data_IF_731823680695
#
_entry.id   IF_731823680695
#
_cell.length_a   1.000
_cell.length_b   1.000
_cell.length_c   1.000
_cell.angle_alpha   90.00
_cell.angle_beta   90.00
_cell.angle_gamma   90.00
#
_symmetry.space_group_name_H-M   'P 1'
#
loop_
_entity.id
_entity.type
_entity.pdbx_description
1 polymer ?
#
# COMPACT_ATOMS: atom_id res chain seq x y z
N UNK A 1 -7.76 -20.69 -7.69
CA UNK A 1 -8.64 -18.83 -8.11
C UNK A 1 -10.10 -19.13 -7.40
N UNK A 2 -10.64 -20.02 -7.62
CA UNK A 2 -11.87 -19.67 -6.67
C UNK A 2 -12.40 -19.46 -5.09
N UNK A 3 -11.58 -19.28 -4.51
CA UNK A 3 -12.17 -18.60 -3.22
C UNK A 3 -12.34 -17.46 -2.75
N UNK A 4 -11.48 -16.86 -3.83
CA UNK A 4 -12.20 -15.33 -3.62
C UNK A 4 -13.36 -14.99 -3.99
N UNK A 5 -13.53 -15.07 -5.22
CA UNK A 5 -14.95 -15.14 -5.86
C UNK A 5 -15.86 -15.72 -5.24
N UNK A 6 -16.25 -16.75 -4.39
CA UNK A 6 -16.93 -17.25 -3.56
C UNK A 6 -16.77 -16.37 -2.64
N UNK A 7 -16.17 -16.09 -1.84
CA UNK A 7 -15.99 -15.27 -0.51
C UNK A 7 -16.54 -13.52 -0.78
N UNK A 8 -16.06 -13.01 -2.12
CA UNK A 8 -16.60 -11.94 -2.50
C UNK A 8 -18.11 -11.90 -2.70
N UNK A 9 -18.93 -13.05 -3.33
CA UNK A 9 -20.11 -13.25 -3.46
C UNK A 9 -20.75 -12.67 -2.25
N UNK A 10 -20.43 -13.94 -1.17
CA UNK A 10 -20.91 -13.70 -0.05
C UNK A 10 -20.92 -12.04 0.54
N UNK A 11 -19.79 -12.12 0.65
CA UNK A 11 -19.42 -10.34 0.85
C UNK A 11 -20.49 -9.02 0.67
N UNK A 12 -20.35 -9.59 -0.80
CA UNK A 12 -20.95 -8.41 -1.81
C UNK A 12 -22.57 -8.84 -1.07
N UNK A 13 -23.59 -10.41 -0.95
CA UNK A 13 -24.57 -10.19 -0.43
C UNK A 13 -25.16 -9.37 1.17
N UNK A 14 -23.39 -9.58 2.02
CA UNK A 14 -23.66 -8.94 3.57
C UNK A 14 -23.62 -7.31 3.84
N UNK A 15 -22.87 -7.22 1.89
CA UNK A 15 -22.11 -5.68 2.10
C UNK A 15 -21.39 -5.43 2.86
N UNK A 16 -20.28 -6.23 3.14
CA UNK A 16 -19.02 -6.12 3.80
C UNK A 16 -18.44 -6.42 2.62
N UNK A 17 -17.94 -6.17 1.66
CA UNK A 17 -17.02 -5.85 0.41
C UNK A 17 -16.64 -4.49 0.19
N UNK A 18 -15.42 -4.40 0.94
CA UNK A 18 -14.62 -2.97 0.54
C UNK A 18 -14.70 -2.41 -0.69
N UNK A 19 -15.03 -1.18 -0.83
CA UNK A 19 -14.88 -1.03 -2.30
C UNK A 19 -13.44 -0.09 -2.57
N UNK A 20 -12.75 -1.06 -3.55
CA UNK A 20 -11.27 -0.54 -3.23
C UNK A 20 -10.74 0.69 -3.77
N UNK A 21 -11.65 1.28 -4.56
CA UNK A 21 -11.93 1.91 -5.53
C UNK A 21 -12.08 3.50 -4.35
N UNK A 22 -13.25 3.14 -3.27
CA UNK A 22 -13.52 3.95 -2.08
C UNK A 22 -12.16 4.17 -1.39
N UNK A 23 -12.04 2.92 -1.18
CA UNK A 23 -10.76 3.07 0.23
C UNK A 23 -9.68 3.47 -0.38
N UNK A 24 -8.71 3.56 -1.98
CA UNK A 24 -7.84 4.23 -2.27
C UNK A 24 -7.83 5.60 -1.90
N UNK A 25 -8.84 6.01 -2.08
CA UNK A 25 -9.01 7.58 -1.47
C UNK A 25 -9.07 7.98 -0.30
N UNK A 26 -9.58 7.21 0.93
CA UNK A 26 -9.11 7.90 1.95
C UNK A 26 -8.05 7.02 3.21
N UNK A 27 -7.48 5.90 2.17
CA UNK A 27 -6.26 4.53 2.53
C UNK A 27 -5.33 4.64 1.62
N UNK A 28 -4.52 5.05 0.82
CA UNK A 28 -3.97 4.41 -0.49
C UNK A 28 -3.29 4.00 -0.08
N UNK A 29 -2.22 3.64 1.35
CA UNK A 29 -1.42 2.55 1.65
C UNK A 29 -2.32 0.96 2.14
N UNK A 30 -3.43 1.16 2.51
CA UNK A 30 -3.94 -0.01 2.95
C UNK A 30 -4.78 -0.82 1.60
N UNK A 31 -4.90 0.46 0.77
CA UNK A 31 -5.84 0.27 -0.67
C UNK A 31 -4.66 -0.66 -1.78
N UNK A 32 -2.90 0.33 -1.75
CA UNK A 32 -2.34 -0.64 -2.23
C UNK A 32 -2.02 -2.22 -1.92
N UNK A 33 -1.94 -2.37 -0.54
CA UNK A 33 -1.65 -3.39 0.26
C UNK A 33 -2.18 -4.49 0.04
N UNK A 34 -3.83 -4.03 -0.34
CA UNK A 34 -5.07 -5.35 -0.50
C UNK A 34 -5.22 -5.74 -1.99
N UNK A 35 -4.51 -4.68 -3.41
CA UNK A 35 -4.95 -4.74 -4.45
C UNK A 35 -3.57 -5.82 -5.00
N UNK A 36 -2.32 -5.36 -4.35
CA UNK A 36 -1.17 -5.56 -4.81
C UNK A 36 -0.59 -7.09 -3.96
N UNK A 37 -1.32 -7.12 -2.56
CA UNK A 37 -0.66 -8.14 -1.40
C UNK A 37 -1.97 -9.61 -1.67
N UNK A 38 -1.68 -10.07 -0.92
CA UNK A 38 -2.54 -11.43 -0.97
C UNK A 38 -3.61 -11.56 0.03
N UNK A 39 -4.88 -12.13 -0.92
CA UNK A 39 -5.81 -12.04 -0.51
C UNK A 39 -6.04 -13.04 1.20
N UNK A 40 -6.53 -11.77 1.72
CA UNK A 40 -6.01 -11.94 3.43
C UNK A 40 -8.04 -11.63 3.88
N UNK A 41 -8.38 -12.69 5.10
CA UNK A 41 -9.65 -12.59 5.45
C UNK A 41 -9.91 -11.36 6.12
N UNK A 42 -9.02 -10.71 6.34
CA UNK A 42 -9.15 -9.44 7.62
C UNK A 42 -9.50 -8.27 6.59
N UNK A 43 -9.75 -8.32 5.24
CA UNK A 43 -10.45 -7.59 4.58
C UNK A 43 -11.79 -7.10 4.18
N UNK A 44 -12.45 -8.33 4.54
CA UNK A 44 -13.78 -8.27 5.13
C UNK A 44 -13.94 -7.91 6.10
N UNK A 45 -13.17 -7.83 7.50
CA UNK A 45 -13.45 -6.82 8.58
C UNK A 45 -13.51 -5.30 8.76
N UNK A 46 -12.86 -4.74 7.59
CA UNK A 46 -12.35 -3.54 7.35
C UNK A 46 -13.83 -2.17 7.91
N UNK A 47 -15.47 -2.86 6.55
CA UNK A 47 -16.21 -2.13 6.43
C UNK A 47 -17.37 -3.10 7.12
N UNK A 48 -18.55 -2.41 7.00
CA UNK A 48 -20.08 -3.53 7.14
C UNK A 48 -20.10 -3.81 8.64
N UNK A 49 -21.19 -4.71 8.86
CA UNK A 49 -21.31 -4.97 10.18
C UNK A 49 -20.38 -6.13 10.86
N UNK A 50 -20.08 -6.03 12.06
CA UNK A 50 -18.57 -6.65 12.39
C UNK A 50 -17.19 -6.15 11.88
N UNK A 51 -17.07 -4.90 11.62
CA UNK A 51 -16.09 -4.16 11.38
C UNK A 51 -15.13 -4.56 12.64
N UNK A 52 -14.08 -4.78 12.49
CA UNK A 52 -12.90 -4.96 13.57
C UNK A 52 -12.44 -3.84 13.38
N UNK A 53 -11.56 -2.84 14.61
CA UNK A 53 -11.07 -2.16 14.47
C UNK A 53 -9.37 -2.09 14.05
N UNK A 54 -8.66 -3.48 14.68
CA UNK A 54 -7.44 -3.91 14.76
C UNK A 54 -7.43 -4.70 13.52
N UNK A 55 -8.21 -4.40 12.18
CA UNK A 55 -8.04 -5.15 10.50
C UNK A 55 -7.56 -4.26 9.82
N UNK A 56 -7.06 -2.97 9.87
CA UNK A 56 -6.14 -2.16 9.46
C UNK A 56 -4.52 -2.69 9.97
N UNK A 57 -4.57 -2.67 10.93
CA UNK A 57 -3.23 -2.69 11.63
C UNK A 57 -2.68 -4.57 11.52
N UNK A 58 -3.84 -5.28 11.33
CA UNK A 58 -3.62 -6.73 11.31
C UNK A 58 -2.89 -6.96 9.53
N UNK A 59 -3.53 -6.19 8.62
CA UNK A 59 -3.22 -5.94 7.50
C UNK A 59 -1.46 -5.64 7.21
N UNK A 60 -1.37 -4.54 7.78
CA UNK A 60 -0.12 -4.16 7.35
C UNK A 60 0.98 -4.57 8.39
N UNK A 61 0.54 -5.29 9.32
CA UNK A 61 1.32 -5.77 10.30
C UNK A 61 1.58 -7.64 9.83
N UNK A 62 0.80 -7.99 9.28
CA UNK A 62 0.33 -9.35 8.73
C UNK A 62 2.24 -10.19 7.96
N UNK A 63 2.37 -9.34 7.20
CA UNK A 63 4.02 -9.70 6.16
C UNK A 63 5.29 -9.74 7.10
N UNK A 64 4.97 -8.65 8.13
CA UNK A 64 6.08 -8.52 8.92
C UNK A 64 5.65 -9.90 10.02
N UNK A 65 4.77 -10.25 10.54
CA UNK A 65 4.41 -11.69 11.04
C UNK A 65 4.99 -12.84 10.37
N UNK A 66 4.35 -13.00 9.11
CA UNK A 66 5.00 -13.92 8.08
C UNK A 66 6.19 -13.94 7.96
N UNK A 67 7.31 -13.06 8.36
CA UNK A 67 8.45 -12.81 8.09
C UNK A 67 9.47 -13.22 9.24
N UNK A 68 8.80 -12.78 10.46
CA UNK A 68 9.17 -12.87 11.95
C UNK A 68 9.36 -14.27 12.05
N UNK A 69 9.01 -15.19 11.82
CA UNK A 69 9.88 -17.00 12.17
C UNK A 69 10.54 -17.30 10.88
N UNK A 70 10.73 -16.74 9.65
CA UNK A 70 11.64 -17.01 8.82
C UNK A 70 12.95 -16.26 9.17
N UNK A 71 12.90 -15.10 9.86
CA UNK A 71 14.48 -14.77 10.29
C UNK A 71 15.01 -15.07 12.00
N UNK A 72 15.02 -16.26 11.97
CA UNK A 72 15.58 -17.07 13.23
C UNK A 72 17.08 -16.26 13.31
N UNK A 73 17.38 -16.08 12.24
CA UNK A 73 19.14 -15.66 12.06
C UNK A 73 19.25 -14.03 11.83
N UNK A 74 19.71 -13.25 12.67
CA UNK A 74 19.86 -11.71 12.76
C UNK A 74 21.11 -11.36 11.96
N UNK A 75 21.17 -11.26 10.57
CA UNK A 75 22.40 -10.20 9.88
C UNK A 75 22.07 -9.01 10.39
N UNK A 76 23.36 -8.68 10.48
CA UNK A 76 23.39 -6.97 10.65
C UNK A 76 23.27 -6.90 9.25
N UNK A 77 22.46 -6.03 8.44
CA UNK A 77 22.50 -5.57 7.35
C UNK A 77 22.65 -4.38 7.63
N UNK A 78 23.95 -3.72 7.74
CA UNK A 78 23.89 -2.25 8.01
C UNK A 78 23.17 -1.91 6.44
N UNK A 79 22.06 -1.47 6.56
CA UNK A 79 21.21 -0.96 5.65
C UNK A 79 21.97 1.00 5.23
N UNK A 80 22.75 0.61 3.77
CA UNK A 80 23.33 1.81 3.74
C UNK A 80 22.21 2.91 3.22
N UNK A 81 21.91 4.12 4.06
CA UNK A 81 20.96 5.04 3.49
C UNK A 81 20.55 5.15 1.98
N UNK A 82 19.95 4.92 1.69
CA UNK A 82 19.24 4.63 -0.11
C UNK A 82 20.22 6.08 -0.23
N UNK A 83 21.34 6.03 -0.99
CA UNK A 83 21.64 7.15 -1.65
C UNK A 83 21.23 7.19 -2.94
N UNK A 84 20.38 8.21 -3.00
CA UNK A 84 19.39 9.28 -3.98
C UNK A 84 20.73 9.30 -5.11
N UNK A 85 20.88 8.93 -6.75
CA UNK A 85 21.64 9.37 -7.02
C UNK A 85 21.82 10.54 -7.28
N UNK A 86 23.16 11.35 -7.45
CA UNK A 86 23.28 12.63 -7.27
C UNK A 86 22.86 13.05 -8.60
N UNK A 87 22.39 12.02 -9.69
CA UNK A 87 22.14 12.72 -11.45
C UNK A 87 21.14 12.72 -10.92
N UNK A 88 19.88 11.57 -10.38
CA UNK A 88 18.32 12.01 -10.14
C UNK A 88 18.19 13.59 -9.73
N UNK A 89 18.99 13.79 -8.44
CA UNK A 89 18.54 15.01 -7.87
C UNK A 89 18.91 16.53 -8.74
N UNK A 90 20.04 16.21 -9.97
CA UNK A 90 20.45 17.12 -10.64
C UNK A 90 19.57 17.28 -11.58
N UNK A 91 19.05 16.21 -12.40
CA UNK A 91 17.80 16.35 -13.07
C UNK A 91 17.00 16.92 -12.58
N UNK A 92 16.24 16.41 -11.66
CA UNK A 92 15.05 17.27 -10.99
C UNK A 92 15.35 19.05 -10.66
N UNK A 93 16.49 19.65 -10.39
CA UNK A 93 16.54 21.01 -10.43
C UNK A 93 16.98 21.31 -11.74
N UNK A 94 17.18 21.43 -12.45
CA UNK A 94 17.63 21.12 -13.90
C UNK A 94 15.86 21.71 -14.67
N UNK A 95 15.04 20.64 -14.12
CA UNK A 95 13.55 20.73 -14.57
C UNK A 95 12.97 21.68 -13.98
N UNK A 96 12.92 21.75 -12.80
CA UNK A 96 12.40 22.87 -11.98
C UNK A 96 12.81 24.29 -12.62
N UNK A 97 14.27 24.02 -12.81
CA UNK A 97 14.40 25.44 -13.52
C UNK A 97 13.82 26.25 -14.58
N UNK A 98 14.03 25.09 -15.83
CA UNK A 98 13.54 24.81 -17.19
C UNK A 98 12.15 24.97 -17.45
N UNK A 99 10.87 24.68 -16.12
CA UNK A 99 9.96 25.15 -16.38
C UNK A 99 9.73 26.78 -15.64
N UNK A 100 10.69 27.18 -14.63
CA UNK A 100 10.53 28.63 -14.29
C UNK A 100 10.72 29.36 -15.48
N UNK A 101 11.88 29.33 -16.57
CA UNK A 101 12.25 29.78 -17.42
C UNK A 101 10.97 29.82 -18.64
N UNK A 102 10.51 28.55 -19.03
CA UNK A 102 9.24 28.68 -19.48
C UNK A 102 7.64 29.71 -19.40
N UNK A 103 7.55 29.83 -17.73
CA UNK A 103 6.50 30.29 -17.34
C UNK A 103 6.89 32.10 -17.64
N UNK A 104 8.49 32.43 -17.34
CA UNK A 104 8.73 33.96 -17.37
C UNK A 104 8.51 34.43 -19.07
N UNK A 105 8.82 33.28 -19.95
CA UNK A 105 9.48 33.67 -21.03
C UNK A 105 7.61 33.84 -21.76
N UNK A 106 6.70 32.95 -21.02
CA UNK A 106 5.08 33.39 -21.51
C UNK A 106 4.21 34.12 -20.79
N UNK A 107 4.86 34.17 -19.70
CA UNK A 107 3.70 35.46 -19.01
C UNK A 107 4.27 37.14 -19.19
#
# INVERSE_FOLDING_TARGET
>A
MQCKDYVDEIASEIGVKPNLFSLFLWDPKLALEIFFGPCTPYQYHLQGPGKWAGARGAILTQREQIIKPLRTRILTSDQAPYSVPFWLKSVCVALRLFVLTLVIIKG
#
